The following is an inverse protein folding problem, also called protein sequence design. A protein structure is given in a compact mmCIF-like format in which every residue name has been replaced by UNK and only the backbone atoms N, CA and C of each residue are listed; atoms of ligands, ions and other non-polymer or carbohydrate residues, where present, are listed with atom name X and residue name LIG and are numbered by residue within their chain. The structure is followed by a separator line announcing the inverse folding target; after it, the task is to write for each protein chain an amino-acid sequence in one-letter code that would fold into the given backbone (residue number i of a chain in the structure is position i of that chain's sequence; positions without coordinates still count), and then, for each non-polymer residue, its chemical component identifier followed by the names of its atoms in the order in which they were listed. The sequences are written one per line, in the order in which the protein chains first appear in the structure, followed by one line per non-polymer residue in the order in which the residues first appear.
data_IF_989140846780
#
_entry.id   IF_989140846780
#
_cell.length_a   1.000
_cell.length_b   1.000
_cell.length_c   1.000
_cell.angle_alpha   90.00
_cell.angle_beta   90.00
_cell.angle_gamma   90.00
#
_symmetry.space_group_name_H-M   'P 1'
#
loop_
_entity.id
_entity.type
_entity.pdbx_description
1 polymer ?
#
# COMPACT_ATOMS: atom_id res chain seq x y z
N UNK A 1 5.27 8.63 -28.61
CA UNK A 1 6.06 8.21 -27.51
C UNK A 1 4.87 8.74 -26.22
N UNK A 2 4.02 7.99 -25.57
CA UNK A 2 3.55 7.71 -24.57
C UNK A 2 3.53 8.44 -23.55
N UNK A 3 3.83 9.37 -23.13
CA UNK A 3 4.06 10.17 -21.86
C UNK A 3 2.94 9.67 -20.75
N UNK A 4 3.01 8.72 -20.09
CA UNK A 4 2.11 8.40 -18.94
C UNK A 4 2.23 9.14 -17.76
N UNK A 5 1.12 10.28 -17.55
CA UNK A 5 1.57 10.87 -16.45
C UNK A 5 1.86 10.07 -15.35
N UNK A 6 3.39 10.51 -15.14
CA UNK A 6 3.50 10.35 -13.41
C UNK A 6 2.65 11.13 -11.96
N UNK A 7 1.45 10.43 -11.65
CA UNK A 7 0.22 10.85 -10.96
C UNK A 7 1.93 11.12 -9.55
N UNK A 8 2.26 12.57 -9.11
CA UNK A 8 3.52 12.38 -8.29
C UNK A 8 2.50 11.53 -6.51
N UNK A 9 3.55 11.10 -5.50
CA UNK A 9 2.25 10.61 -4.51
C UNK A 9 2.48 11.98 -3.74
N UNK A 10 0.81 11.45 -3.79
CA UNK A 10 0.19 13.04 -2.79
C UNK A 10 -0.27 11.87 -1.58
N UNK A 11 0.48 12.52 0.07
CA UNK A 11 0.31 11.36 0.93
C UNK A 11 -1.01 11.00 1.39
N UNK A 12 -1.35 9.78 0.99
CA UNK A 12 -2.46 9.10 1.26
C UNK A 12 -1.90 7.34 1.60
N UNK A 13 -2.28 6.88 2.61
CA UNK A 13 -1.47 5.79 2.32
C UNK A 13 -2.20 4.74 1.80
N UNK A 14 -2.30 4.03 0.80
CA UNK A 14 -3.25 3.42 -0.16
C UNK A 14 -2.82 1.94 0.54
N UNK A 15 -3.87 1.03 -0.31
CA UNK A 15 -3.60 -0.40 0.00
C UNK A 15 -2.46 -0.66 -0.62
N UNK A 16 -1.95 -0.46 -1.95
CA UNK A 16 -1.20 -0.32 -2.94
C UNK A 16 0.51 -0.29 -2.17
N UNK A 17 0.76 0.95 -1.43
CA UNK A 17 1.43 1.35 -0.86
C UNK A 17 1.62 0.40 0.69
N UNK A 18 0.51 -0.28 1.28
CA UNK A 18 0.84 -0.95 2.59
C UNK A 18 1.48 -2.43 1.84
N UNK A 19 0.80 -2.78 0.95
CA UNK A 19 1.34 -4.45 0.29
C UNK A 19 3.17 -4.33 -0.28
N UNK A 20 3.15 -2.83 -1.00
CA UNK A 20 4.50 -2.54 -1.12
C UNK A 20 5.64 -2.69 -0.15
N UNK A 21 5.31 -1.38 1.01
CA UNK A 21 5.75 -1.78 2.32
C UNK A 21 6.36 -2.86 3.11
N UNK A 22 4.98 -3.78 3.28
CA UNK A 22 4.92 -4.69 4.02
C UNK A 22 5.99 -5.92 3.16
N UNK A 23 5.98 -6.04 2.14
CA UNK A 23 7.40 -7.09 1.22
C UNK A 23 7.97 -6.55 1.33
N UNK A 24 8.39 -5.17 1.33
CA UNK A 24 10.25 -4.49 1.53
C UNK A 24 10.00 -4.50 2.82
N UNK A 25 9.84 -4.63 3.69
CA UNK A 25 10.00 -4.69 5.55
C UNK A 25 10.77 -6.19 5.30
N UNK A 26 10.14 -7.20 4.81
CA UNK A 26 11.01 -8.14 4.87
C UNK A 26 11.62 -8.82 4.14
N UNK A 27 12.32 -7.71 2.94
CA UNK A 27 13.91 -7.65 1.94
C UNK A 27 12.84 -8.62 0.81
N UNK A 28 11.89 -9.03 0.71
CA UNK A 28 11.60 -9.87 0.09
C UNK A 28 10.87 -9.47 -1.76
N UNK A 29 11.71 -9.88 -2.49
CA UNK A 29 11.38 -9.69 -3.81
C UNK A 29 9.73 -10.22 -4.31
N UNK A 30 9.23 -9.65 -5.40
CA UNK A 30 7.97 -10.19 -6.30
C UNK A 30 7.91 -11.66 -6.52
N UNK A 31 9.16 -11.82 -7.22
CA UNK A 31 9.16 -13.52 -7.22
C UNK A 31 9.08 -14.18 -6.34
N UNK A 32 9.85 -13.88 -5.15
CA UNK A 32 9.76 -14.80 -3.71
C UNK A 32 8.33 -14.68 -3.37
N UNK A 33 7.25 -13.62 -3.28
CA UNK A 33 5.64 -13.84 -2.96
C UNK A 33 5.41 -14.84 -4.13
N UNK A 34 4.99 -14.32 -5.37
CA UNK A 34 4.90 -15.48 -6.07
C UNK A 34 4.93 -16.55 -5.68
N UNK A 35 6.47 -17.58 -5.63
CA UNK A 35 6.77 -19.12 -4.93
C UNK A 35 6.00 -19.01 -3.66
N UNK A 36 5.29 -17.88 -2.76
CA UNK A 36 5.51 -18.10 -1.63
C UNK A 36 3.66 -18.09 -2.08
N UNK A 37 3.04 -17.45 -2.50
CA UNK A 37 1.41 -17.33 -2.60
C UNK A 37 0.74 -18.10 -3.72
N UNK A 38 1.69 -17.96 -4.67
CA UNK A 38 1.11 -18.83 -6.29
C UNK A 38 0.08 -17.37 -7.16
N UNK A 39 0.51 -16.17 -6.67
CA UNK A 39 0.43 -15.10 -6.98
C UNK A 39 1.31 -14.56 -8.13
N UNK A 40 0.83 -14.80 -9.49
CA UNK A 40 2.26 -13.80 -10.67
C UNK A 40 2.63 -12.52 -9.80
N UNK A 41 3.37 -12.31 -10.46
CA UNK A 41 4.80 -11.35 -10.24
C UNK A 41 3.62 -10.01 -10.88
N UNK A 42 3.23 -10.09 -12.18
CA UNK A 42 2.46 -9.74 -12.56
C UNK A 42 1.02 -8.79 -12.03
N UNK A 43 0.56 -9.58 -11.58
CA UNK A 43 -0.57 -9.03 -10.48
C UNK A 43 0.13 -8.66 -9.45
N UNK A 44 0.89 -8.72 -8.88
CA UNK A 44 1.42 -8.62 -7.36
C UNK A 44 2.12 -7.10 -7.91
N UNK A 45 2.73 -6.78 -8.78
CA UNK A 45 3.09 -5.20 -9.95
C UNK A 45 1.80 -4.37 -9.70
N UNK A 46 0.22 -5.05 -10.12
CA UNK A 46 -0.57 -4.45 -10.16
C UNK A 46 -1.19 -3.99 -9.02
N UNK A 47 -0.71 -5.04 -7.90
CA UNK A 47 -1.45 -4.76 -6.71
C UNK A 47 -0.68 -3.49 -6.15
N UNK A 48 0.61 -3.41 -5.95
CA UNK A 48 1.59 -2.52 -5.40
C UNK A 48 1.72 -1.35 -6.19
N UNK A 49 1.06 -1.18 -7.29
CA UNK A 49 0.63 0.32 -8.06
C UNK A 49 -0.70 0.49 -8.14
N UNK A 50 -1.52 -0.31 -7.69
CA UNK A 50 -3.11 0.18 -7.51
C UNK A 50 -3.81 0.53 -9.31
N UNK A 51 -2.98 -0.66 -9.65
CA UNK A 51 -3.78 -0.38 -10.99
C UNK A 51 -5.19 -1.78 -10.63
N UNK A 52 -4.81 -2.61 -9.89
CA UNK A 52 -5.70 -3.35 -9.64
C UNK A 52 -6.12 -3.82 -7.97
N UNK A 53 -7.27 -3.86 -7.30
CA UNK A 53 -7.16 -4.75 -6.06
C UNK A 53 -7.12 -6.11 -6.16
N UNK A 54 -6.32 -6.85 -4.97
CA UNK A 54 -6.00 -7.99 -4.31
C UNK A 54 -7.61 -8.24 -4.27
N UNK A 55 -8.14 -9.29 -4.50
CA UNK A 55 -9.22 -10.41 -4.18
C UNK A 55 -8.85 -10.57 -2.19
N UNK A 56 -10.46 -10.45 -1.54
CA UNK A 56 -10.04 -11.05 -0.09
C UNK A 56 -9.27 -12.02 -0.06
N UNK A 57 -9.10 -12.87 -0.81
CA UNK A 57 -8.31 -14.29 -0.89
C UNK A 57 -7.09 -14.25 -0.89
N UNK A 58 -6.67 -13.42 -2.41
CA UNK A 58 -6.01 -13.10 -2.32
C UNK A 58 -4.58 -11.98 -1.09
N UNK A 59 -5.61 -11.04 -0.57
CA UNK A 59 -5.29 -10.43 0.18
C UNK A 59 -4.65 -11.46 1.27
N UNK A 60 -5.73 -12.06 1.84
CA UNK A 60 -5.34 -13.00 2.66
C UNK A 60 -3.92 -13.44 2.39
N UNK A 61 -3.67 -14.15 1.39
CA UNK A 61 -2.02 -15.17 1.40
C UNK A 61 -0.98 -14.14 1.42
N UNK A 62 -1.44 -12.65 0.98
CA UNK A 62 -0.71 -11.87 0.71
C UNK A 62 -0.31 -11.30 2.35
N UNK A 63 -1.44 -11.33 3.41
CA UNK A 63 -1.28 -10.86 4.97
C UNK A 63 -0.84 -11.94 5.74
N UNK A 64 -0.84 -13.21 5.39
CA UNK A 64 -0.09 -14.55 5.92
C UNK A 64 1.91 -14.14 5.51
N UNK A 65 1.83 -14.35 4.26
CA UNK A 65 3.26 -14.53 3.54
C UNK A 65 3.98 -13.01 4.31
N UNK A 66 3.13 -11.85 4.51
CA UNK A 66 3.84 -10.70 4.97
C UNK A 66 3.71 -10.48 6.81
N UNK A 67 3.08 -11.58 7.27
CA UNK A 67 3.27 -11.76 8.74
C UNK A 67 2.53 -10.83 9.26
N UNK A 68 1.68 -10.11 8.44
CA UNK A 68 0.53 -9.03 8.79
C UNK A 68 -0.80 -8.91 9.22
N UNK A 69 -1.49 -8.60 9.93
CA UNK A 69 -3.28 -8.87 10.02
C UNK A 69 -3.55 -8.40 9.08
N UNK A 70 -4.58 -9.07 8.50
CA UNK A 70 -5.44 -8.44 7.51
C UNK A 70 -5.99 -6.96 7.57
N UNK A 71 -6.80 -7.12 9.37
CA UNK A 71 -6.38 -5.65 9.50
C UNK A 71 -5.65 -4.45 9.18
N UNK A 72 -4.75 -4.93 8.87
CA UNK A 72 -3.25 -3.52 8.77
C UNK A 72 -3.62 -3.02 7.19
N UNK A 73 -4.01 -4.18 6.34
CA UNK A 73 -4.64 -3.39 4.85
C UNK A 73 -5.52 -3.45 4.83
N UNK A 74 -6.78 -3.45 5.47
CA UNK A 74 -8.11 -3.26 5.18
C UNK A 74 -8.18 -1.96 5.74
N UNK A 75 -7.08 -1.55 6.43
CA UNK A 75 -7.61 -0.04 7.51
C UNK A 75 -8.31 1.35 6.20
N UNK A 76 -9.66 1.28 6.63
CA UNK A 76 -9.89 2.55 5.93
C UNK A 76 -8.43 3.92 6.36
N UNK A 77 -8.70 5.05 5.37
CA UNK A 77 -7.25 5.87 5.89
C UNK A 77 -7.96 7.01 7.16
N UNK A 78 -6.79 6.48 7.75
CA UNK A 78 -6.66 7.57 9.33
C UNK A 78 -6.11 8.85 8.80
N UNK A 79 -6.96 9.95 8.76
CA UNK A 79 -6.46 11.03 8.37
C UNK A 79 -5.48 11.29 9.14
N UNK A 80 -3.82 11.52 8.92
CA UNK A 80 -3.10 12.14 9.21
C UNK A 80 -3.49 13.55 10.00
N UNK A 81 -3.56 13.90 11.35
CA UNK A 81 -3.71 15.28 11.73
C UNK A 81 -2.97 16.47 11.06
N UNK A 82 -3.60 17.08 10.25
CA UNK A 82 -2.91 18.02 9.53
C UNK A 82 -2.54 18.80 10.91
N UNK A 83 -0.94 19.32 10.52
CA UNK A 83 -0.55 20.50 11.56
C UNK A 83 -1.69 21.59 11.54
N UNK A 84 -2.42 21.77 12.08
CA UNK A 84 -2.72 22.56 12.80
C UNK A 84 -1.59 23.70 12.44
N UNK A 85 -1.99 24.28 11.64
CA UNK A 85 -1.81 25.79 11.82
C UNK A 85 -2.11 26.73 12.85
N UNK A 86 -1.91 26.33 14.25
CA UNK A 86 -2.61 27.23 14.97
C UNK A 86 -2.13 28.57 15.01
N UNK A 87 -1.72 29.18 14.20
CA UNK A 87 -0.58 30.41 14.19
C UNK A 87 -1.40 31.44 13.46
N UNK A 88 -3.32 31.30 14.05
CA UNK A 88 -4.14 32.56 13.98
C UNK A 88 -5.25 31.78 14.83
N UNK A 89 -4.69 31.74 16.02
CA UNK A 89 -6.02 32.74 16.92
C UNK A 89 -5.27 32.82 18.26
N UNK A 90 -6.09 34.76 18.44
CA UNK A 90 -5.00 35.61 18.76
C UNK A 90 -5.13 36.02 20.61
N UNK A 91 -3.84 36.61 20.64
CA UNK A 91 -3.77 37.63 22.25
C UNK A 91 -4.05 39.05 21.65
N UNK A 92 -4.79 40.05 21.86
CA UNK A 92 -5.45 41.02 22.63
C UNK A 92 -5.19 42.15 21.77
#
# INVERSE_FOLDING_TARGET
MTFTVRRGPGPMSTLAERLKRARESLGLTQEAVERATGIGTSSLSEFECGKREPRLAQLRLLADCYRRPLSYFLRKDEPKPQPVMWCKFPDG
#
